data_IF_274071854695
#
_entry.id   IF_274071854695
#
_cell.length_a   1.000
_cell.length_b   1.000
_cell.length_c   1.000
_cell.angle_alpha   90.00
_cell.angle_beta   90.00
_cell.angle_gamma   90.00
#
_symmetry.space_group_name_H-M   'P 1'
#
loop_
_entity.id
_entity.type
_entity.pdbx_description
1 polymer ?
#
# COMPACT_ATOMS: atom_id res chain seq x y z
N UNK A 1 -1.76 2.12 -20.55
CA UNK A 1 -0.45 1.21 -19.74
C UNK A 1 -0.04 0.06 -20.59
N UNK A 2 -0.16 -0.61 -21.46
CA UNK A 2 0.52 -1.52 -22.62
C UNK A 2 1.70 -0.82 -22.44
N UNK A 3 1.69 0.03 -23.64
CA UNK A 3 3.18 0.66 -23.78
C UNK A 3 3.71 0.69 -22.98
N UNK A 4 3.82 1.39 -21.17
CA UNK A 4 4.88 1.05 -20.88
C UNK A 4 5.81 -0.18 -20.97
N UNK A 5 5.17 -1.40 -21.32
CA UNK A 5 6.11 -2.49 -21.36
C UNK A 5 7.17 -2.28 -22.44
N UNK A 6 7.29 -1.37 -22.96
CA UNK A 6 7.74 -1.14 -24.46
C UNK A 6 8.94 -0.37 -24.12
N UNK A 7 9.02 0.85 -22.86
CA UNK A 7 9.62 1.78 -22.66
C UNK A 7 10.18 1.59 -21.40
N UNK A 8 9.49 1.04 -20.26
CA UNK A 8 10.16 1.04 -19.05
C UNK A 8 10.96 -0.26 -18.38
N UNK A 9 12.39 -0.40 -18.39
CA UNK A 9 12.65 -1.23 -17.78
C UNK A 9 12.29 -1.90 -16.43
N UNK A 10 13.01 -3.07 -16.05
CA UNK A 10 12.48 -3.64 -14.83
C UNK A 10 12.80 -2.97 -13.57
N UNK A 11 12.07 -2.98 -13.03
CA UNK A 11 11.87 -1.46 -11.82
C UNK A 11 13.52 -2.11 -10.33
N UNK A 12 14.27 -1.46 -9.93
CA UNK A 12 14.74 -2.05 -8.50
C UNK A 12 14.25 -1.74 -7.39
N UNK A 13 14.02 -1.94 -6.40
CA UNK A 13 13.76 -1.91 -5.33
C UNK A 13 13.43 -0.34 -4.74
N UNK A 14 14.20 0.83 -5.51
CA UNK A 14 13.92 1.98 -5.41
C UNK A 14 13.07 2.91 -6.29
N UNK A 15 12.92 1.79 -7.40
CA UNK A 15 11.74 2.66 -8.34
C UNK A 15 10.84 2.45 -8.50
N UNK A 16 9.76 2.85 -8.78
CA UNK A 16 8.28 2.76 -9.45
C UNK A 16 7.96 3.60 -10.75
N UNK A 17 6.99 3.20 -11.33
CA UNK A 17 6.56 3.76 -12.43
C UNK A 17 5.00 4.44 -12.45
N UNK A 18 5.06 5.97 -12.59
CA UNK A 18 3.85 6.90 -12.94
C UNK A 18 3.31 6.89 -14.32
N UNK A 19 2.18 6.59 -14.31
CA UNK A 19 1.16 6.14 -15.38
C UNK A 19 0.29 7.61 -15.48
N UNK A 20 0.21 8.77 -15.71
CA UNK A 20 -0.75 9.87 -15.80
C UNK A 20 -1.14 10.28 -16.95
N UNK A 21 -2.69 9.94 -16.76
CA UNK A 21 -3.93 10.18 -17.80
C UNK A 21 -4.15 9.23 -18.45
N UNK A 22 -4.21 7.72 -17.96
CA UNK A 22 -4.98 6.61 -18.73
C UNK A 22 -6.28 6.44 -18.52
N UNK A 23 -6.45 6.46 -19.32
CA UNK A 23 -8.57 6.29 -20.07
C UNK A 23 -8.73 5.01 -19.90
N UNK A 24 -9.63 4.47 -18.96
CA UNK A 24 -10.33 3.24 -19.15
C UNK A 24 -11.52 3.00 -20.20
N UNK A 25 -11.44 2.05 -20.53
CA UNK A 25 -12.27 1.64 -22.28
C UNK A 25 -13.03 0.69 -21.91
N UNK A 26 -13.10 0.12 -20.47
CA UNK A 26 -13.72 -1.53 -20.58
C UNK A 26 -14.16 -1.15 -19.29
N UNK A 27 -15.18 -1.70 -19.03
CA UNK A 27 -15.86 -2.62 -17.69
C UNK A 27 -15.51 -3.79 -17.68
N UNK A 28 -15.62 -4.38 -16.67
CA UNK A 28 -15.57 -5.97 -16.22
C UNK A 28 -15.91 -6.42 -14.94
N UNK A 29 -16.31 -7.90 -14.67
CA UNK A 29 -16.79 -8.23 -13.73
C UNK A 29 -15.86 -9.49 -13.80
N UNK A 30 -16.05 -10.02 -12.13
CA UNK A 30 -15.38 -11.42 -11.54
C UNK A 30 -14.19 -11.01 -11.66
N UNK A 31 -12.74 -12.11 -11.47
CA UNK A 31 -11.73 -11.89 -11.03
C UNK A 31 -10.69 -13.20 -11.34
N UNK A 32 -9.50 -13.49 -12.04
CA UNK A 32 -9.19 -14.31 -12.43
C UNK A 32 -9.90 -14.88 -13.64
N UNK A 33 -10.27 -16.18 -12.79
CA UNK A 33 -11.14 -17.08 -13.65
C UNK A 33 -12.63 -17.09 -14.03
N UNK A 34 -12.94 -16.43 -12.91
CA UNK A 34 -14.13 -15.46 -12.90
C UNK A 34 -14.32 -14.54 -13.48
N UNK A 35 -13.19 -13.79 -14.63
CA UNK A 35 -12.92 -12.95 -15.21
C UNK A 35 -13.80 -12.59 -16.62
N UNK A 36 -14.98 -11.31 -16.66
CA UNK A 36 -15.93 -11.03 -17.89
C UNK A 36 -15.89 -9.56 -18.19
N UNK A 37 -15.61 -9.70 -19.95
CA UNK A 37 -15.76 -8.04 -20.49
C UNK A 37 -17.18 -7.80 -20.14
N UNK A 38 -17.43 -6.84 -19.44
CA UNK A 38 -18.10 -6.32 -19.20
C UNK A 38 -19.27 -5.08 -19.88
N UNK A 39 -18.42 -4.75 -20.89
CA UNK A 39 -19.03 -3.57 -21.98
C UNK A 39 -18.03 -2.31 -22.35
N UNK A 40 -18.23 -1.85 -22.76
CA UNK A 40 -17.71 -0.73 -23.07
C UNK A 40 -17.85 0.34 -22.36
N UNK A 41 -16.68 1.01 -21.78
CA UNK A 41 -16.64 2.50 -20.56
C UNK A 41 -16.51 3.45 -21.03
N UNK A 42 -17.47 4.63 -20.83
CA UNK A 42 -17.24 6.13 -21.44
C UNK A 42 -16.77 6.51 -20.58
N UNK A 43 -15.39 7.60 -20.20
CA UNK A 43 -14.56 7.85 -19.43
C UNK A 43 -14.83 8.89 -19.35
N UNK A 44 -15.32 9.56 -18.56
CA UNK A 44 -16.33 10.89 -18.16
C UNK A 44 -14.90 11.94 -17.09
N UNK A 45 -13.72 11.02 -17.13
CA UNK A 45 -12.84 11.71 -16.30
C UNK A 45 -12.14 13.51 -16.31
N UNK A 46 -12.58 14.13 -15.88
CA UNK A 46 -12.06 15.10 -16.53
C UNK A 46 -10.31 15.35 -16.91
N UNK A 47 -10.16 16.22 -17.95
CA UNK A 47 -9.05 16.17 -18.31
C UNK A 47 -7.53 17.65 -17.97
N UNK A 48 -6.69 17.52 -17.29
CA UNK A 48 -5.93 18.72 -17.43
C UNK A 48 -5.10 19.41 -18.26
N UNK A 49 -4.47 20.89 -17.87
CA UNK A 49 -4.49 21.49 -19.13
C UNK A 49 -3.61 20.81 -20.05
N UNK A 50 -2.81 19.65 -19.93
CA UNK A 50 -2.39 18.92 -21.17
C UNK A 50 -2.98 18.21 -21.61
N UNK A 51 -4.47 18.25 -21.54
CA UNK A 51 -5.29 16.85 -21.85
C UNK A 51 -5.28 15.41 -21.46
N UNK A 52 -4.36 15.19 -20.43
CA UNK A 52 -4.48 14.25 -19.91
C UNK A 52 -5.35 14.20 -18.68
N UNK A 53 -6.09 12.66 -19.00
CA UNK A 53 -7.02 12.16 -17.43
C UNK A 53 -7.06 12.53 -16.53
N UNK A 54 -7.49 13.08 -15.41
CA UNK A 54 -7.21 12.85 -13.82
C UNK A 54 -7.15 11.49 -13.26
N UNK A 55 -6.48 11.04 -13.48
CA UNK A 55 -5.95 9.38 -13.82
C UNK A 55 -4.22 9.25 -13.34
N UNK A 56 -3.79 8.74 -12.43
CA UNK A 56 -2.71 8.72 -12.22
C UNK A 56 -3.15 7.64 -10.73
N UNK A 57 -1.86 6.77 -12.23
CA UNK A 57 -1.60 5.05 -11.74
C UNK A 57 0.09 4.96 -10.97
N UNK A 58 0.18 4.35 -10.24
CA UNK A 58 1.23 4.10 -9.73
C UNK A 58 1.79 2.67 -9.97
N UNK A 59 2.45 1.99 -10.84
CA UNK A 59 3.31 0.94 -11.03
C UNK A 59 4.46 0.81 -9.93
N UNK A 60 3.71 -0.47 -8.65
CA UNK A 60 4.73 -0.89 -7.43
C UNK A 60 4.58 -2.15 -7.33
N UNK A 61 6.02 -2.70 -7.31
CA UNK A 61 6.02 -4.77 -7.27
C UNK A 61 5.81 -4.74 -5.96
N UNK A 62 5.48 -5.75 -5.05
CA UNK A 62 5.80 -6.94 -3.65
C UNK A 62 7.14 -7.29 -4.35
N UNK A 63 7.68 -7.83 -3.12
CA UNK A 63 8.49 -9.28 -3.03
C UNK A 63 7.20 -10.13 -3.10
N UNK A 64 7.91 -11.48 -4.14
CA UNK A 64 7.05 -12.78 -3.59
C UNK A 64 7.69 -14.10 -2.81
N UNK A 65 6.97 -13.97 -1.45
CA UNK A 65 7.23 -14.63 -0.34
C UNK A 65 7.05 -16.51 -0.89
N UNK A 66 7.96 -16.85 -0.68
CA UNK A 66 7.93 -18.53 -0.70
C UNK A 66 7.48 -18.92 0.52
N UNK A 67 7.84 -18.45 1.51
CA UNK A 67 7.49 -18.63 3.17
C UNK A 67 6.82 -17.64 3.88
N UNK A 68 5.56 -17.49 4.40
CA UNK A 68 5.17 -16.39 4.84
C UNK A 68 6.36 -15.75 6.34
N UNK A 69 6.77 -16.55 7.18
CA UNK A 69 7.71 -16.21 8.14
C UNK A 69 8.77 -15.25 8.09
N UNK A 70 9.02 -15.24 6.30
CA UNK A 70 10.25 -14.25 5.89
C UNK A 70 10.26 -13.01 5.61
N UNK A 71 8.81 -12.47 5.87
CA UNK A 71 8.32 -11.09 5.08
C UNK A 71 8.29 -10.97 6.64
N UNK A 72 8.84 -10.53 7.91
CA UNK A 72 8.58 -9.94 9.05
C UNK A 72 10.05 -9.67 9.02
N UNK A 73 11.13 -10.38 8.08
CA UNK A 73 12.50 -10.19 8.59
C UNK A 73 12.68 -8.46 8.03
N UNK A 74 13.47 -7.62 8.96
CA UNK A 74 13.52 -6.30 9.16
C UNK A 74 14.12 -6.10 7.28
N UNK A 75 14.43 -6.42 6.59
CA UNK A 75 15.17 -6.83 5.42
C UNK A 75 14.32 -6.45 4.13
N UNK A 76 12.90 -7.46 4.36
CA UNK A 76 12.13 -7.64 4.18
C UNK A 76 11.06 -6.36 3.95
N UNK A 77 10.78 -6.21 5.66
CA UNK A 77 10.31 -4.74 5.97
C UNK A 77 10.83 -3.55 5.10
N UNK A 78 12.07 -3.43 5.46
CA UNK A 78 12.72 -1.99 4.85
C UNK A 78 12.60 -2.14 3.35
N UNK A 79 12.78 -3.25 2.22
CA UNK A 79 12.53 -3.30 0.91
C UNK A 79 11.26 -2.75 0.80
N UNK A 80 10.43 -3.20 1.09
CA UNK A 80 8.42 -3.19 1.12
C UNK A 80 7.81 -1.45 1.52
N UNK A 81 8.99 -1.13 2.68
CA UNK A 81 8.48 -0.28 2.93
C UNK A 81 9.15 1.72 2.06
N UNK A 82 10.56 1.20 1.74
CA UNK A 82 11.25 1.96 0.78
C UNK A 82 10.49 1.62 -0.88
N UNK A 83 9.91 0.40 -1.22
CA UNK A 83 9.10 0.64 -2.32
C UNK A 83 7.83 1.45 -2.22
N UNK A 84 7.16 1.20 -1.10
CA UNK A 84 6.11 2.01 -0.73
C UNK A 84 6.22 3.26 -0.54
N UNK A 85 6.93 4.18 0.07
CA UNK A 85 7.37 5.13 -0.01
C UNK A 85 7.76 6.16 -1.01
N UNK A 86 8.72 5.73 -1.69
CA UNK A 86 9.02 5.79 -3.50
C UNK A 86 7.84 6.10 -4.30
N UNK A 87 7.31 4.95 -4.14
CA UNK A 87 5.84 4.85 -4.66
C UNK A 87 4.45 6.11 -4.40
N UNK A 88 4.89 6.62 -2.95
CA UNK A 88 3.98 7.00 -2.32
C UNK A 88 4.11 8.57 -2.11
N UNK A 89 5.71 9.82 -2.40
CA UNK A 89 6.06 10.62 -2.77
C UNK A 89 5.23 11.56 -3.44
N UNK A 90 4.89 12.72 -3.35
CA UNK A 90 4.46 13.11 -3.99
C UNK A 90 5.18 13.97 -5.41
N UNK A 91 4.48 13.56 -6.27
CA UNK A 91 4.98 13.72 -7.69
C UNK A 91 5.48 15.89 -7.22
N UNK A 92 6.38 16.07 -7.72
CA UNK A 92 6.82 17.78 -7.29
C UNK A 92 6.13 19.06 -8.35
N UNK A 93 5.14 18.36 -9.21
CA UNK A 93 4.58 19.21 -10.44
C UNK A 93 3.44 19.98 -9.64
N UNK A 94 4.14 21.50 -9.21
CA UNK A 94 2.78 22.57 -9.05
C UNK A 94 1.83 22.56 -9.32
N UNK A 95 1.06 21.43 -7.92
CA UNK A 95 -0.59 21.43 -7.98
C UNK A 95 -0.09 21.47 -6.29
N UNK A 96 -0.52 22.42 -5.51
CA UNK A 96 -1.39 22.60 -4.40
C UNK A 96 -2.23 21.12 -3.68
N UNK A 97 -2.43 20.51 -4.13
CA UNK A 97 -3.39 19.34 -4.40
C UNK A 97 -2.62 18.06 -4.26
N UNK A 98 -2.25 18.19 -2.81
CA UNK A 98 -2.22 16.39 -2.48
C UNK A 98 -3.19 15.29 -2.10
N UNK A 99 -3.11 14.89 -3.61
CA UNK A 99 -4.26 13.49 -3.59
C UNK A 99 -3.76 12.96 -2.67
N UNK A 100 -4.78 11.83 -1.97
CA UNK A 100 -4.83 11.07 -1.12
C UNK A 100 -4.31 9.29 -1.99
N UNK A 101 -3.87 8.64 -1.19
CA UNK A 101 -3.44 7.27 -2.10
C UNK A 101 -4.55 6.26 -2.05
N UNK A 102 -4.97 5.87 -2.78
CA UNK A 102 -5.84 4.85 -2.71
C UNK A 102 -4.91 3.20 -3.62
N UNK A 103 -5.40 2.61 -1.99
CA UNK A 103 -4.13 0.91 -2.62
C UNK A 103 -5.31 -0.01 -1.70
N UNK A 104 -4.98 -1.34 -1.36
CA UNK A 104 -5.41 -2.27 -1.08
C UNK A 104 -4.55 -3.62 -0.47
N UNK A 105 -4.43 -4.73 -0.68
CA UNK A 105 -4.00 -5.96 -0.03
C UNK A 105 -2.92 -6.30 -1.22
N UNK A 106 -1.94 -5.01 -1.15
CA UNK A 106 -0.78 -4.90 -2.21
C UNK A 106 0.06 -5.94 -1.85
N UNK A 107 0.46 -7.20 -2.67
CA UNK A 107 1.07 -8.23 -2.50
C UNK A 107 0.62 -9.42 -2.45
N UNK A 108 -0.39 -9.31 -1.60
CA UNK A 108 -1.31 -10.26 -0.41
C UNK A 108 -2.20 -11.19 -1.12
N UNK A 109 -2.34 -11.55 -2.61
CA UNK A 109 -2.44 -12.64 -3.32
C UNK A 109 -1.52 -13.82 -3.61
N UNK A 110 -1.11 -13.38 -4.75
CA UNK A 110 -0.33 -14.44 -5.75
C UNK A 110 1.15 -14.58 -5.00
N UNK A 111 1.52 -12.97 -4.02
CA UNK A 111 2.59 -12.72 -4.03
C UNK A 111 3.07 -13.05 -2.48
N UNK A 112 1.65 -13.81 -1.99
CA UNK A 112 1.87 -14.54 -0.31
C UNK A 112 2.31 -13.11 0.60
N UNK A 113 1.74 -12.48 0.58
CA UNK A 113 2.02 -11.39 1.41
C UNK A 113 0.98 -11.09 2.72
N UNK A 114 1.39 -11.10 3.51
CA UNK A 114 0.18 -10.66 5.06
C UNK A 114 -0.53 -9.70 5.20
N UNK A 115 -1.77 -9.63 5.41
CA UNK A 115 -2.20 -8.17 4.86
C UNK A 115 -2.43 -7.03 6.17
N UNK A 116 -2.23 -7.76 7.07
CA UNK A 116 -1.66 -7.01 8.20
C UNK A 116 -0.90 -6.27 7.92
N UNK A 117 0.38 -7.17 8.33
CA UNK A 117 1.72 -6.29 7.79
C UNK A 117 1.59 -5.47 6.62
N UNK A 118 1.43 -5.51 5.70
CA UNK A 118 1.30 -5.00 4.25
C UNK A 118 0.06 -3.54 4.44
N UNK A 119 -0.92 -3.55 5.17
CA UNK A 119 -1.49 -2.32 6.11
C UNK A 119 -0.73 -1.24 6.53
N UNK A 120 0.12 -2.21 7.96
CA UNK A 120 1.02 -1.32 8.85
C UNK A 120 2.10 -0.24 7.70
N UNK A 121 2.89 -1.38 6.80
CA UNK A 121 3.73 -0.97 5.37
C UNK A 121 3.38 0.28 5.12
N UNK A 122 2.02 0.10 4.70
CA UNK A 122 1.53 1.29 3.53
C UNK A 122 1.30 2.34 4.57
N UNK A 123 0.63 1.80 6.15
CA UNK A 123 0.43 2.98 6.68
C UNK A 123 1.57 4.19 7.13
N UNK A 124 2.65 3.54 7.42
CA UNK A 124 3.76 3.85 7.53
C UNK A 124 4.71 5.22 6.06
N UNK A 125 4.35 4.50 5.29
CA UNK A 125 5.00 4.99 4.08
C UNK A 125 4.29 6.31 3.84
N UNK A 126 2.82 5.71 3.89
CA UNK A 126 1.41 7.30 3.72
C UNK A 126 2.00 8.31 4.23
N UNK A 127 1.98 8.01 5.93
CA UNK A 127 2.28 9.00 6.89
C UNK A 127 3.72 9.41 6.58
N UNK A 128 4.64 8.67 6.33
CA UNK A 128 5.79 9.05 6.26
C UNK A 128 6.12 10.22 4.36
N UNK A 129 4.92 10.04 3.66
CA UNK A 129 4.96 10.82 2.41
C UNK A 129 3.71 12.38 2.34
N UNK A 130 3.69 12.25 3.90
CA UNK A 130 2.52 13.41 4.18
C UNK A 130 1.37 12.95 3.85
N UNK A 131 0.68 12.15 3.00
CA UNK A 131 -0.33 11.71 1.94
C UNK A 131 -1.49 10.73 2.96
N UNK A 132 -2.91 10.89 2.40
CA UNK A 132 -4.22 10.36 2.89
C UNK A 132 -4.48 9.33 2.52
N UNK A 133 -4.52 8.22 3.42
CA UNK A 133 -4.38 6.42 2.64
C UNK A 133 -6.17 6.32 2.96
N UNK A 134 -5.96 5.74 1.66
CA UNK A 134 -7.44 4.64 1.38
C UNK A 134 -7.24 3.28 0.97
N UNK A 135 -7.27 2.92 1.92
CA UNK A 135 -7.25 1.28 2.10
C UNK A 135 -8.47 0.44 1.41
N UNK A 136 -8.50 -0.25 0.42
CA UNK A 136 -9.68 -0.84 -0.18
C UNK A 136 -9.71 -2.29 0.00
N UNK A 137 -9.52 -3.14 1.53
CA UNK A 137 -9.46 -4.56 1.54
C UNK A 137 -10.32 -5.73 0.53
N UNK A 138 -10.88 -4.96 -0.51
CA UNK A 138 -11.69 -6.44 -1.64
C UNK A 138 -12.44 -7.24 -0.77
N UNK A 139 -13.47 -7.02 -0.05
CA UNK A 139 -14.53 -7.23 0.85
C UNK A 139 -14.27 -7.61 1.80
N UNK A 140 -13.09 -7.64 2.58
CA UNK A 140 -12.79 -8.76 3.62
C UNK A 140 -12.58 -7.01 5.04
N UNK A 141 -14.27 -7.24 5.41
CA UNK A 141 -14.63 -6.47 6.24
C UNK A 141 -13.91 -6.39 7.65
N UNK A 142 -13.37 -8.16 7.91
CA UNK A 142 -12.76 -8.10 8.94
C UNK A 142 -11.34 -7.83 9.34
N UNK A 143 -10.44 -7.58 7.97
CA UNK A 143 -9.33 -6.75 8.15
C UNK A 143 -9.81 -4.94 8.21
N UNK A 144 -10.59 -4.45 7.43
CA UNK A 144 -11.13 -3.45 7.66
C UNK A 144 -11.35 -2.79 8.45
N UNK A 145 -12.43 -3.65 9.47
CA UNK A 145 -12.61 -3.12 11.10
C UNK A 145 -11.75 -3.53 12.26
N UNK A 146 -11.00 -4.11 11.55
CA UNK A 146 -9.30 -4.62 12.73
C UNK A 146 -8.11 -3.23 12.44
N UNK A 147 -8.15 -3.05 11.31
CA UNK A 147 -7.16 -2.16 11.06
C UNK A 147 -7.17 -0.90 11.54
N UNK A 148 -8.90 -0.30 11.20
CA UNK A 148 -9.75 0.59 11.59
C UNK A 148 -9.38 0.63 13.52
N UNK A 149 -9.50 0.15 14.19
CA UNK A 149 -9.39 -0.36 15.36
C UNK A 149 -8.15 0.10 15.64
N UNK A 150 -7.15 -0.52 14.92
CA UNK A 150 -5.48 -0.73 15.02
C UNK A 150 -5.04 1.14 14.59
N UNK A 151 -5.76 2.04 14.00
CA UNK A 151 -5.24 2.97 13.32
C UNK A 151 -5.84 3.81 14.28
N UNK A 152 -7.18 3.73 14.89
CA UNK A 152 -7.30 4.22 16.08
C UNK A 152 -6.53 4.48 17.29
N UNK A 153 -6.73 3.14 17.68
CA UNK A 153 -5.65 2.78 19.24
C UNK A 153 -4.44 3.89 18.29
N UNK A 154 -3.51 3.30 17.65
CA UNK A 154 -2.28 4.46 17.32
C UNK A 154 -2.65 6.06 17.11
N UNK A 155 -3.14 6.36 17.36
CA UNK A 155 -3.88 7.55 16.55
C UNK A 155 -4.28 8.68 18.54
N UNK A 156 -5.00 7.78 19.22
CA UNK A 156 -4.81 8.23 20.55
C UNK A 156 -3.01 7.50 21.22
N UNK A 157 -2.70 7.39 21.27
CA UNK A 157 -1.15 6.80 21.47
C UNK A 157 -0.57 7.97 20.96
N UNK A 158 -1.03 9.20 20.31
CA UNK A 158 0.02 9.45 19.72
C UNK A 158 1.68 9.15 18.61
N UNK A 159 1.17 8.04 18.20
CA UNK A 159 2.01 7.06 17.95
C UNK A 159 2.85 7.55 16.14
N UNK A 160 4.09 7.45 16.57
CA UNK A 160 4.82 8.33 15.19
C UNK A 160 5.42 7.01 14.10
N UNK A 161 5.28 7.43 12.66
CA UNK A 161 6.17 6.17 11.73
C UNK A 161 7.28 5.16 12.73
N UNK A 162 8.11 6.25 13.27
CA UNK A 162 9.32 5.26 13.99
C UNK A 162 9.12 4.20 15.32
N UNK A 163 7.73 4.91 15.30
CA UNK A 163 7.37 3.68 17.20
C UNK A 163 6.08 2.35 16.22
N UNK A 164 6.08 2.72 15.18
CA UNK A 164 5.60 1.41 14.03
C UNK A 164 6.61 0.76 13.46
N UNK A 165 7.64 1.09 13.22
CA UNK A 165 9.14 0.66 12.81
C UNK A 165 9.56 -0.20 13.71
N UNK A 166 9.66 0.20 15.12
CA UNK A 166 9.68 -0.32 16.25
C UNK A 166 8.97 -1.53 16.87
N UNK A 167 7.17 -1.30 16.65
CA UNK A 167 6.73 -2.22 16.52
C UNK A 167 6.96 -3.48 15.89
N UNK A 168 7.45 -3.48 14.53
CA UNK A 168 7.53 -4.62 13.53
C UNK A 168 8.73 -5.18 14.18
N UNK A 169 9.75 -4.55 14.52
CA UNK A 169 11.13 -5.19 14.94
C UNK A 169 10.90 -6.10 16.03
N UNK A 170 10.38 -5.41 17.12
CA UNK A 170 10.08 -5.97 18.17
C UNK A 170 9.21 -7.87 17.74
N UNK A 171 8.25 -7.58 17.20
CA UNK A 171 7.26 -8.56 17.15
C UNK A 171 8.02 -9.77 16.45
N UNK A 172 8.75 -9.21 15.20
CA UNK A 172 10.17 -10.37 14.67
C UNK A 172 10.63 -10.36 15.60
N UNK A 173 11.24 -10.27 16.69
CA UNK A 173 12.20 -10.64 17.56
C UNK A 173 11.38 -11.35 18.58
N UNK A 174 9.78 -11.79 18.82
CA UNK A 174 9.25 -12.26 19.98
C UNK A 174 8.57 -13.75 19.13
N UNK A 175 8.89 -13.83 18.04
CA UNK A 175 8.35 -14.87 17.43
C UNK A 175 6.96 -15.19 16.74
N UNK A 176 6.29 -13.65 16.35
CA UNK A 176 4.86 -13.76 16.00
C UNK A 176 3.96 -15.12 17.06
N UNK A 177 4.05 -14.46 18.09
CA UNK A 177 3.26 -16.01 19.13
C UNK A 177 1.93 -15.15 19.14
N UNK A 178 1.20 -14.05 18.59
CA UNK A 178 -0.11 -13.58 17.95
C UNK A 178 -0.04 -13.12 17.52
N UNK A 179 -1.50 -12.36 16.51
CA UNK A 179 -1.56 -11.78 15.05
C UNK A 179 -0.94 -10.33 15.21
N UNK A 180 -0.27 -9.11 14.44
CA UNK A 180 0.57 -8.15 14.37
C UNK A 180 -0.66 -7.07 14.73
N UNK A 181 -1.68 -7.18 14.80
CA UNK A 181 -2.53 -5.95 15.26
C UNK A 181 -3.07 -6.59 16.84
N UNK A 182 -3.13 -8.03 16.96
CA UNK A 182 -3.38 -7.51 18.65
C UNK A 182 -1.71 -7.61 19.32
N UNK A 183 -0.64 -7.89 18.85
CA UNK A 183 0.24 -7.43 19.31
C UNK A 183 0.70 -5.96 19.74
N UNK A 184 0.33 -4.85 18.69
CA UNK A 184 0.06 -3.59 18.33
C UNK A 184 -1.00 -3.07 19.75
N UNK A 185 -2.25 -3.56 19.63
CA UNK A 185 -3.05 -3.14 21.00
C UNK A 185 -2.96 -3.45 22.03
N UNK A 186 -1.93 -4.55 22.17
CA UNK A 186 -1.78 -5.12 23.44
C UNK A 186 -0.81 -4.58 24.20
N UNK A 187 0.40 -4.00 23.09
CA UNK A 187 1.36 -2.88 23.62
C UNK A 187 1.48 -1.35 23.57
N UNK A 188 1.20 -0.69 24.51
CA UNK A 188 1.29 0.81 25.25
C UNK A 188 2.48 1.34 24.12
N UNK A 189 2.70 2.53 23.01
CA UNK A 189 3.26 2.94 22.69
C UNK A 189 4.87 3.43 23.80
N UNK A 190 4.08 3.75 25.28
CA UNK A 190 5.32 4.02 25.72
C UNK A 190 6.63 3.16 26.37
N UNK A 191 5.70 1.35 26.13
CA UNK A 191 6.82 0.73 26.15
C UNK A 191 7.74 0.22 25.28
N UNK A 192 7.37 0.91 24.34
CA UNK A 192 9.00 0.59 22.91
C UNK A 192 9.40 1.63 22.83
N UNK A 193 9.32 2.61 24.15
CA UNK A 193 11.04 3.41 24.27
C UNK A 193 11.79 2.92 25.39
N UNK A 194 12.46 1.93 25.09
CA UNK A 194 13.46 1.49 25.78
C UNK A 194 14.55 1.21 24.72
#
# INVERSE_FOLDING_TARGET
MLVSLLICEKMEPNECIFLIGCERYSSYKGYADSFQYGGNYDDNTPKDNWGRKWCHVVAMDAIYFRHASTQYDMHCVDRELLKAYTSFIPLKYGSDYMFGIATGNWGCGAFNGDKYLKAIIQLMAASAAGRPLIYAAYRDKVLVNAFYIVYEFLKDQKATVSDLYRYLQRYFSQGERQSLFDYILSTPVSSLKS
#
